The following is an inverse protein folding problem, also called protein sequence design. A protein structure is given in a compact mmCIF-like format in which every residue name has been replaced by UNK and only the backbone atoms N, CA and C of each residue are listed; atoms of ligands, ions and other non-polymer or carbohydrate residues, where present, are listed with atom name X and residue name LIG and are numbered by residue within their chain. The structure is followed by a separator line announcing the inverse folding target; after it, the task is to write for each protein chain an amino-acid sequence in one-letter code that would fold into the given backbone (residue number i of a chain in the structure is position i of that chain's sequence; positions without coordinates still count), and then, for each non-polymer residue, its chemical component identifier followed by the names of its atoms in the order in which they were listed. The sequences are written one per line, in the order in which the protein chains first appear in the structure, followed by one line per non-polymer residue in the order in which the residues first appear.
data_IF_974690759514
#
_entry.id   IF_974690759514
#
_cell.length_a   1.000
_cell.length_b   1.000
_cell.length_c   1.000
_cell.angle_alpha   90.00
_cell.angle_beta   90.00
_cell.angle_gamma   90.00
#
_symmetry.space_group_name_H-M   'P 1'
#
loop_
_entity.id
_entity.type
_entity.pdbx_description
1 polymer ?
#
# COMPACT_ATOMS: atom_id res chain seq x y z
N UNK A 1 29.89 27.72 -44.99
CA UNK A 1 28.44 28.12 -44.44
C UNK A 1 27.34 26.60 -44.46
N UNK A 2 27.06 26.52 -45.30
CA UNK A 2 26.40 25.22 -45.68
C UNK A 2 26.47 23.75 -44.64
N UNK A 3 27.99 23.43 -44.36
CA UNK A 3 28.09 22.40 -43.48
C UNK A 3 27.63 22.74 -42.09
N UNK A 4 27.59 24.08 -41.50
CA UNK A 4 27.46 24.46 -39.77
C UNK A 4 25.68 24.53 -40.22
N UNK A 5 25.00 24.36 -40.94
CA UNK A 5 23.68 24.45 -41.53
C UNK A 5 23.26 23.11 -41.17
N UNK A 6 23.82 22.05 -41.73
CA UNK A 6 23.58 20.82 -41.64
C UNK A 6 23.85 20.10 -39.97
N UNK A 7 24.91 20.69 -39.77
CA UNK A 7 25.19 19.87 -38.32
C UNK A 7 24.38 20.62 -37.53
N UNK A 8 23.64 21.93 -37.57
CA UNK A 8 22.47 22.50 -36.68
C UNK A 8 21.26 21.86 -36.69
N UNK A 9 20.85 21.41 -37.93
CA UNK A 9 20.06 20.75 -38.51
C UNK A 9 19.77 18.97 -38.19
N UNK A 10 20.98 18.24 -37.94
CA UNK A 10 21.03 17.22 -37.16
C UNK A 10 21.23 17.11 -36.02
N UNK A 11 21.85 18.09 -34.98
CA UNK A 11 21.31 18.41 -33.91
C UNK A 11 20.50 18.56 -33.12
N UNK A 12 19.53 19.41 -33.94
CA UNK A 12 17.71 20.04 -33.72
C UNK A 12 17.24 18.26 -34.00
N UNK A 13 17.23 17.97 -34.98
CA UNK A 13 16.91 16.09 -35.24
C UNK A 13 17.43 15.33 -34.45
N UNK A 14 18.51 14.92 -33.66
CA UNK A 14 18.95 14.51 -32.69
C UNK A 14 18.22 14.44 -31.57
N UNK A 15 18.24 15.62 -30.87
CA UNK A 15 17.75 16.54 -29.70
C UNK A 15 16.25 16.00 -30.14
N UNK A 16 15.51 16.11 -30.98
CA UNK A 16 13.38 15.87 -30.90
C UNK A 16 13.59 14.67 -31.68
N UNK A 17 14.77 13.64 -31.48
CA UNK A 17 14.79 12.16 -31.97
C UNK A 17 14.56 11.63 -30.59
N UNK A 18 15.78 12.07 -29.51
CA UNK A 18 15.53 12.11 -28.16
C UNK A 18 14.64 12.39 -27.76
N UNK A 19 14.13 13.37 -27.20
CA UNK A 19 12.84 13.96 -26.75
C UNK A 19 11.49 13.26 -27.46
N UNK A 20 11.46 12.51 -28.18
CA UNK A 20 10.04 12.14 -29.00
C UNK A 20 10.43 10.38 -28.24
N UNK A 21 11.43 10.00 -28.00
CA UNK A 21 12.13 8.55 -27.99
C UNK A 21 12.21 8.67 -26.10
N UNK A 22 12.51 9.16 -25.89
CA UNK A 22 12.29 9.74 -24.65
C UNK A 22 10.46 9.81 -23.69
N UNK A 23 9.87 10.46 -24.83
CA UNK A 23 8.16 10.54 -24.84
C UNK A 23 7.77 9.00 -24.79
N UNK A 24 8.22 8.22 -25.73
CA UNK A 24 7.71 7.04 -26.08
C UNK A 24 7.77 5.68 -25.73
N UNK A 25 9.11 5.93 -24.58
CA UNK A 25 9.21 4.64 -23.80
C UNK A 25 8.46 4.81 -22.65
N UNK A 26 7.77 6.07 -22.37
CA UNK A 26 7.00 6.27 -20.61
C UNK A 26 6.39 5.08 -20.36
N UNK A 27 6.03 3.90 -20.73
CA UNK A 27 5.10 3.03 -20.12
C UNK A 27 5.53 1.87 -20.35
N UNK A 28 7.03 1.07 -20.55
CA UNK A 28 7.01 -0.24 -20.50
C UNK A 28 8.86 -0.46 -20.17
N UNK A 29 8.99 -0.41 -18.74
CA UNK A 29 9.69 -1.22 -18.15
C UNK A 29 9.19 -2.27 -17.65
N UNK A 30 9.23 -3.46 -18.34
CA UNK A 30 9.39 -4.68 -17.45
C UNK A 30 10.16 -4.78 -16.58
N UNK A 31 8.95 -5.68 -15.32
CA UNK A 31 10.00 -5.40 -14.30
C UNK A 31 10.07 -6.89 -13.59
N UNK A 32 11.33 -7.82 -13.83
CA UNK A 32 11.59 -9.04 -12.80
C UNK A 32 11.76 -8.48 -10.84
N UNK A 33 11.07 -9.12 -10.20
CA UNK A 33 11.33 -8.92 -9.00
C UNK A 33 11.56 -10.47 -8.05
N UNK A 34 12.82 -11.05 -7.49
CA UNK A 34 12.60 -12.21 -7.20
C UNK A 34 12.34 -12.24 -5.31
N UNK A 35 11.34 -12.45 -5.27
CA UNK A 35 10.98 -12.64 -4.05
C UNK A 35 11.68 -13.69 -2.86
N UNK A 36 12.71 -13.37 -2.38
CA UNK A 36 13.34 -14.01 -1.00
C UNK A 36 12.67 -14.67 0.19
N UNK A 37 13.27 -15.38 0.55
CA UNK A 37 12.86 -15.96 2.35
C UNK A 37 12.98 -14.42 3.13
N UNK A 38 14.25 -13.74 3.13
CA UNK A 38 14.10 -12.77 3.47
C UNK A 38 13.79 -11.57 3.74
N UNK A 39 13.01 -11.22 2.06
CA UNK A 39 11.76 -10.77 2.31
C UNK A 39 10.47 -11.03 2.76
N UNK A 40 10.08 -11.79 2.86
CA UNK A 40 9.34 -12.45 3.82
C UNK A 40 9.11 -12.42 5.32
N UNK A 41 10.41 -12.34 5.65
CA UNK A 41 11.04 -12.30 7.42
C UNK A 41 11.33 -10.89 7.09
N UNK A 42 11.24 -9.70 6.61
CA UNK A 42 10.89 -7.90 6.65
C UNK A 42 9.41 -8.03 6.69
N UNK A 43 8.38 -8.74 6.09
CA UNK A 43 7.41 -8.30 6.21
C UNK A 43 6.89 -8.36 7.61
N UNK A 44 6.81 -9.88 7.68
CA UNK A 44 6.63 -10.16 8.89
C UNK A 44 7.20 -8.88 10.37
N UNK A 45 7.86 -8.73 10.05
CA UNK A 45 8.17 -7.54 10.76
C UNK A 45 7.92 -5.60 10.68
N UNK A 46 7.33 -5.51 9.84
CA UNK A 46 6.58 -4.20 9.53
C UNK A 46 5.32 -4.21 10.38
N UNK A 47 5.13 -2.70 10.64
CA UNK A 47 3.97 -2.44 11.61
C UNK A 47 3.20 -1.58 10.98
N UNK A 48 1.73 -2.00 11.26
CA UNK A 48 0.95 -0.88 10.53
C UNK A 48 0.34 -0.23 11.70
N UNK A 49 0.14 0.80 10.79
CA UNK A 49 -0.39 2.19 11.86
C UNK A 49 -1.26 2.57 11.16
N UNK A 50 -2.19 3.72 11.44
CA UNK A 50 -3.10 4.09 10.72
C UNK A 50 -2.71 5.72 10.48
N UNK A 51 -3.18 6.21 8.75
CA UNK A 51 -3.01 7.55 7.94
C UNK A 51 -4.48 7.67 8.41
N UNK A 52 -4.84 8.43 8.77
CA UNK A 52 -6.03 9.33 9.28
C UNK A 52 -6.24 10.44 8.26
N UNK A 53 -5.76 10.23 7.40
CA UNK A 53 -6.14 11.67 5.78
C UNK A 53 -7.55 11.15 4.67
N UNK A 54 -8.04 11.60 4.46
CA UNK A 54 -9.33 11.57 3.70
C UNK A 54 -10.47 10.89 4.65
N UNK A 55 -10.99 9.23 4.42
CA UNK A 55 -11.50 8.11 4.65
C UNK A 55 -10.74 7.73 6.30
N UNK A 56 -9.49 7.54 5.68
CA UNK A 56 -8.93 6.58 6.71
C UNK A 56 -8.23 5.43 6.37
N UNK A 57 -6.98 5.23 6.52
CA UNK A 57 -6.52 3.40 6.11
C UNK A 57 -5.39 2.67 6.58
N UNK A 58 -5.13 2.06 6.64
CA UNK A 58 -4.19 1.12 7.46
C UNK A 58 -2.86 1.58 6.46
N UNK A 59 -1.70 1.56 7.03
CA UNK A 59 -0.52 1.76 6.26
C UNK A 59 0.71 1.41 6.81
N UNK A 60 1.77 0.84 6.38
CA UNK A 60 2.67 0.86 6.98
C UNK A 60 3.77 1.61 7.37
N UNK A 61 4.45 1.54 8.41
CA UNK A 61 5.10 2.73 9.55
C UNK A 61 6.69 1.81 9.47
N UNK A 62 7.38 2.88 8.75
CA UNK A 62 8.29 2.59 8.55
C UNK A 62 9.37 3.22 9.37
N UNK A 63 8.95 4.40 10.03
CA UNK A 63 9.48 5.53 10.23
C UNK A 63 10.50 5.81 11.95
N UNK A 64 8.84 5.28 12.77
CA UNK A 64 9.04 5.34 13.84
C UNK A 64 9.06 4.40 14.64
N UNK A 65 8.81 3.08 14.44
CA UNK A 65 8.47 1.96 15.00
C UNK A 65 10.06 1.01 15.14
N UNK A 66 9.91 0.34 16.04
CA UNK A 66 11.70 -0.21 16.44
C UNK A 66 12.46 -1.40 15.55
N UNK A 67 11.61 -1.35 14.26
CA UNK A 67 11.62 -2.02 13.06
C UNK A 67 11.54 -0.80 11.67
N UNK A 68 12.32 0.07 11.96
CA UNK A 68 11.99 1.60 11.11
C UNK A 68 12.89 1.38 10.07
N UNK A 69 13.62 2.39 9.01
CA UNK A 69 13.69 2.62 7.71
C UNK A 69 14.95 1.86 7.15
N UNK A 70 15.89 2.34 8.46
CA UNK A 70 16.95 2.15 8.27
C UNK A 70 17.17 1.19 8.87
N UNK A 71 16.54 -0.04 9.39
CA UNK A 71 16.99 -1.57 9.47
C UNK A 71 16.08 -2.30 8.56
N UNK A 72 15.01 -1.70 8.13
CA UNK A 72 14.57 -2.61 6.76
C UNK A 72 15.99 -2.33 5.61
N UNK A 73 15.64 -1.60 5.28
CA UNK A 73 17.18 -1.14 4.37
C UNK A 73 18.09 -1.88 4.58
N UNK A 74 18.93 -1.84 5.55
CA UNK A 74 20.19 -2.38 6.06
C UNK A 74 19.71 -3.97 6.22
N UNK A 75 18.31 -5.05 6.30
CA UNK A 75 18.53 -6.38 5.73
C UNK A 75 18.23 -6.20 4.51
N UNK A 76 18.10 -5.52 3.39
CA UNK A 76 17.95 -5.58 2.10
C UNK A 76 19.65 -5.01 1.74
N UNK A 77 20.44 -4.88 2.43
CA UNK A 77 22.03 -4.74 2.26
C UNK A 77 22.54 -3.46 1.63
N UNK A 78 21.22 -2.14 2.12
CA UNK A 78 21.59 -1.06 2.11
C UNK A 78 21.98 -0.17 2.93
N UNK A 79 23.27 1.09 2.91
CA UNK A 79 23.41 1.85 4.34
C UNK A 79 23.13 3.13 4.13
N UNK A 80 21.49 3.08 4.30
CA UNK A 80 20.67 4.69 4.20
C UNK A 80 20.98 5.73 5.61
N UNK A 81 21.08 6.75 5.34
CA UNK A 81 21.80 7.69 6.36
C UNK A 81 20.41 8.85 6.06
N UNK A 82 20.13 9.39 7.48
CA UNK A 82 19.12 10.15 7.28
C UNK A 82 19.14 11.58 6.97
N UNK A 83 20.35 11.72 6.21
CA UNK A 83 20.81 12.77 5.19
C UNK A 83 20.22 12.47 3.32
N UNK A 84 20.14 10.77 3.62
CA UNK A 84 19.80 10.27 2.48
C UNK A 84 17.84 11.03 1.85
N UNK A 85 17.07 10.88 3.23
CA UNK A 85 15.88 10.77 2.71
C UNK A 85 15.59 12.73 2.33
N UNK A 86 16.74 13.66 2.28
CA UNK A 86 16.67 15.37 1.58
C UNK A 86 16.82 14.77 0.33
N UNK A 87 17.90 14.16 0.17
CA UNK A 87 18.85 13.99 -1.03
C UNK A 87 18.11 13.41 -1.97
N UNK A 88 17.31 12.34 -1.78
CA UNK A 88 16.64 10.88 -2.30
C UNK A 88 17.76 10.44 -3.55
N UNK A 89 18.64 9.74 -2.79
CA UNK A 89 19.70 8.77 -2.99
C UNK A 89 19.27 7.96 -3.83
N UNK A 90 20.04 7.15 -4.90
CA UNK A 90 20.02 6.33 -5.96
C UNK A 90 19.28 5.01 -4.70
N UNK A 91 20.39 4.64 -3.84
CA UNK A 91 20.11 3.52 -2.40
C UNK A 91 18.75 3.82 -2.06
N UNK A 92 18.67 4.57 -1.69
CA UNK A 92 17.43 5.10 -1.22
C UNK A 92 15.91 4.88 -2.19
N UNK A 93 16.20 5.03 -3.19
CA UNK A 93 14.66 4.52 -4.07
C UNK A 93 14.93 3.16 -4.30
N UNK A 94 16.07 2.63 -4.03
CA UNK A 94 16.26 1.32 -4.83
C UNK A 94 15.60 0.57 -3.75
N UNK A 95 15.40 0.92 -2.14
CA UNK A 95 15.48 0.20 -1.10
C UNK A 95 13.58 0.46 -1.34
N UNK A 96 12.89 1.87 -1.31
CA UNK A 96 11.90 1.77 -2.02
C UNK A 96 10.97 0.93 -2.83
N UNK A 97 11.69 0.62 -3.70
CA UNK A 97 11.22 0.06 -4.82
C UNK A 97 11.09 -1.64 -4.24
N UNK A 98 12.22 -2.26 -3.84
CA UNK A 98 12.00 -3.58 -2.84
C UNK A 98 10.55 -3.28 -2.25
N UNK A 99 11.04 -2.59 -1.16
CA UNK A 99 9.42 -2.38 0.03
C UNK A 99 8.55 -2.43 -0.91
N UNK A 100 7.91 -1.94 -1.49
CA UNK A 100 6.80 -1.78 -2.85
C UNK A 100 6.63 -2.58 -3.06
N UNK A 101 7.59 -3.54 -3.84
CA UNK A 101 7.49 -4.83 -4.49
C UNK A 101 6.98 -5.80 -3.64
N UNK A 102 7.62 -5.86 -2.41
CA UNK A 102 7.48 -7.07 -1.59
C UNK A 102 6.14 -6.83 -1.03
N UNK A 103 6.11 -5.07 -0.50
CA UNK A 103 4.65 -5.40 0.11
C UNK A 103 3.11 -5.48 -0.92
N UNK A 104 3.16 -5.51 -2.53
CA UNK A 104 2.19 -5.43 -3.64
C UNK A 104 2.43 -6.58 -3.41
N UNK A 105 3.20 -7.38 -4.25
CA UNK A 105 3.14 -8.54 -4.23
C UNK A 105 2.94 -9.69 -3.15
N UNK A 106 2.98 -9.50 -2.19
CA UNK A 106 2.19 -10.05 -0.38
C UNK A 106 0.53 -9.86 -0.99
N UNK A 107 0.22 -8.56 -1.29
CA UNK A 107 -0.87 -8.67 -0.83
C UNK A 107 -1.61 -9.29 -2.40
N UNK A 108 -0.93 -9.26 -3.26
CA UNK A 108 -1.81 -9.75 -4.63
C UNK A 108 -1.75 -11.51 -4.50
N UNK A 109 -0.52 -11.81 -4.34
CA UNK A 109 0.12 -13.43 -4.07
C UNK A 109 0.00 -14.21 -2.91
N UNK A 110 -0.13 -13.35 -1.33
CA UNK A 110 -0.30 -14.24 -0.53
C UNK A 110 -1.75 -14.93 -0.36
N UNK A 111 -1.57 -15.68 0.89
CA UNK A 111 -2.84 -16.16 1.25
C UNK A 111 -2.83 -15.87 2.69
N UNK A 112 -4.06 -16.18 3.15
CA UNK A 112 -4.62 -16.28 4.63
C UNK A 112 -5.67 -16.80 4.87
N UNK A 113 -5.95 -17.71 5.36
CA UNK A 113 -7.19 -18.52 5.61
C UNK A 113 -7.92 -17.42 6.76
N UNK A 114 -9.70 -17.97 6.63
CA UNK A 114 -10.27 -17.23 8.06
C UNK A 114 -9.62 -17.98 9.19
N UNK A 115 -10.05 -17.27 10.07
CA UNK A 115 -9.39 -17.94 11.62
C UNK A 115 -9.31 -16.50 12.46
N UNK A 116 -8.65 -17.56 13.82
CA UNK A 116 -8.73 -16.73 14.86
C UNK A 116 -6.72 -16.23 14.90
N UNK A 117 -6.36 -15.17 15.01
CA UNK A 117 -5.04 -14.86 15.09
C UNK A 117 -4.62 -14.18 16.06
N UNK A 118 -3.63 -14.22 16.96
CA UNK A 118 -3.33 -13.91 18.34
C UNK A 118 -1.62 -13.33 17.88
N UNK A 119 -1.01 -11.93 18.09
CA UNK A 119 0.14 -11.53 17.89
C UNK A 119 0.33 -10.69 19.01
N UNK A 120 1.84 -10.09 19.17
CA UNK A 120 2.26 -9.23 20.16
C UNK A 120 1.75 -7.79 19.88
N UNK A 121 0.93 -7.50 20.44
CA UNK A 121 0.86 -5.31 20.16
C UNK A 121 2.04 -5.15 20.18
N UNK A 122 2.43 -4.13 18.97
CA UNK A 122 3.92 -3.97 18.52
C UNK A 122 3.41 -2.28 19.48
N UNK A 123 2.26 -2.14 19.72
CA UNK A 123 2.17 -0.56 20.36
C UNK A 123 2.07 -0.40 22.40
N UNK A 124 2.33 -1.96 22.80
CA UNK A 124 2.29 -2.28 23.81
C UNK A 124 3.62 -1.53 24.49
N UNK A 125 2.99 -1.27 26.04
CA UNK A 125 4.23 0.10 26.14
C UNK A 125 3.73 1.37 25.88
N UNK A 126 3.74 1.88 24.95
CA UNK A 126 3.32 3.42 24.27
C UNK A 126 2.27 4.28 24.50
N UNK A 127 3.12 5.18 25.33
CA UNK A 127 1.87 6.27 25.92
C UNK A 127 1.49 7.19 25.07
N UNK A 128 0.39 7.54 25.12
CA UNK A 128 -0.30 8.74 24.13
C UNK A 128 -0.32 8.66 22.74
N UNK A 129 -0.23 7.62 22.26
CA UNK A 129 -0.53 7.38 20.72
C UNK A 129 -1.98 7.72 20.46
N UNK A 130 -2.12 8.77 19.46
CA UNK A 130 -3.42 9.31 19.19
C UNK A 130 -3.56 8.82 17.68
N UNK A 131 -4.41 8.69 17.04
CA UNK A 131 -4.44 8.85 15.64
C UNK A 131 -6.05 9.42 15.13
N UNK A 132 -6.51 10.19 14.82
CA UNK A 132 -7.44 10.71 14.04
C UNK A 132 -8.26 9.37 13.12
N UNK A 133 -9.46 8.90 13.21
CA UNK A 133 -10.23 8.01 12.59
C UNK A 133 -10.07 8.81 11.17
N UNK A 134 -9.94 9.86 10.59
CA UNK A 134 -10.35 10.44 9.65
C UNK A 134 -9.82 11.83 9.26
N UNK A 135 -10.00 12.97 8.23
CA UNK A 135 -9.71 14.00 8.43
C UNK A 135 -10.97 14.97 8.66
N UNK A 136 -11.72 14.53 8.59
CA UNK A 136 -12.91 15.33 8.74
C UNK A 136 -13.74 15.43 9.76
N UNK A 137 -13.36 14.28 10.78
CA UNK A 137 -13.78 14.55 12.44
C UNK A 137 -12.86 14.74 13.51
N UNK A 138 -13.24 14.71 14.89
CA UNK A 138 -12.58 14.58 16.13
C UNK A 138 -12.66 13.27 16.54
N UNK A 139 -12.95 12.38 16.20
CA UNK A 139 -12.90 10.88 16.31
C UNK A 139 -11.86 10.24 16.43
N UNK A 140 -11.31 9.70 17.43
CA UNK A 140 -10.26 8.87 17.52
C UNK A 140 -10.11 7.73 17.28
N UNK A 141 -9.35 6.95 16.58
CA UNK A 141 -9.19 5.86 16.26
C UNK A 141 -9.09 4.77 17.52
N UNK A 142 -9.57 3.43 17.47
CA UNK A 142 -9.83 2.81 18.75
C UNK A 142 -8.65 2.25 18.95
N UNK A 143 -7.80 2.37 19.50
CA UNK A 143 -6.07 1.89 19.72
C UNK A 143 -6.02 0.83 21.31
N UNK A 144 -5.43 -0.54 20.16
CA UNK A 144 -5.24 -1.94 21.22
C UNK A 144 -4.12 -1.16 22.58
N UNK A 145 -4.87 -1.09 23.95
CA UNK A 145 -4.41 -1.49 24.72
C UNK A 145 -4.12 -2.70 25.71
N UNK A 146 -4.39 -3.44 25.22
CA UNK A 146 -3.73 -5.01 25.59
C UNK A 146 -2.41 -5.20 24.86
N UNK A 147 -1.58 -6.30 25.34
CA UNK A 147 -0.38 -6.44 25.02
C UNK A 147 -0.34 -7.34 24.19
N UNK A 148 -1.32 -8.44 23.82
CA UNK A 148 -1.56 -9.10 22.74
C UNK A 148 -3.06 -8.72 22.19
N UNK A 149 -2.94 -8.86 20.55
CA UNK A 149 -4.57 -8.76 20.20
C UNK A 149 -4.22 -10.01 19.61
N UNK A 150 -5.53 -10.38 19.68
CA UNK A 150 -6.48 -11.35 18.83
C UNK A 150 -7.74 -10.83 18.00
N UNK A 151 -7.75 -11.36 16.95
CA UNK A 151 -8.08 -10.85 15.81
C UNK A 151 -8.94 -12.02 14.92
N UNK A 152 -10.03 -12.04 14.55
CA UNK A 152 -11.20 -13.35 14.29
C UNK A 152 -10.96 -12.39 12.60
N UNK A 153 -10.21 -13.32 11.36
CA UNK A 153 -9.79 -12.81 10.41
C UNK A 153 -11.28 -13.33 9.70
N UNK A 154 -12.19 -13.01 8.75
CA UNK A 154 -13.52 -13.31 7.90
C UNK A 154 -12.72 -13.66 6.62
N UNK A 155 -13.72 -13.54 5.62
CA UNK A 155 -13.90 -13.84 4.27
C UNK A 155 -13.90 -12.36 3.77
N UNK A 156 -15.01 -11.75 4.34
CA UNK A 156 -15.21 -10.06 4.33
C UNK A 156 -13.94 -9.52 4.04
N UNK A 157 -13.16 -10.16 5.21
CA UNK A 157 -11.77 -8.89 5.38
C UNK A 157 -10.45 -9.67 3.95
N UNK A 158 -10.77 -11.01 3.96
CA UNK A 158 -9.85 -11.05 3.09
C UNK A 158 -10.10 -10.64 1.36
N UNK A 159 -11.62 -10.58 0.88
CA UNK A 159 -11.76 -9.85 -0.46
C UNK A 159 -11.65 -8.50 -0.37
N UNK A 160 -12.08 -7.60 0.84
CA UNK A 160 -11.62 -6.54 0.92
C UNK A 160 -9.98 -5.66 0.64
N UNK A 161 -8.94 -7.00 1.56
CA UNK A 161 -7.83 -6.96 1.45
C UNK A 161 -7.01 -6.89 -0.64
N UNK A 162 -7.89 -7.81 -0.61
CA UNK A 162 -7.61 -8.35 -1.99
C UNK A 162 -7.86 -7.49 -2.87
N UNK A 163 -8.65 -6.69 -2.71
CA UNK A 163 -9.63 -5.92 -4.02
C UNK A 163 -9.32 -4.18 -3.19
N UNK A 164 -8.40 -4.10 -2.40
CA UNK A 164 -7.80 -2.74 -1.83
C UNK A 164 -6.97 -1.87 -2.65
N UNK A 165 -6.88 -0.52 -2.78
CA UNK A 165 -5.74 0.18 -3.25
C UNK A 165 -4.42 -0.20 -2.36
N UNK A 166 -4.36 -1.41 -2.34
CA UNK A 166 -2.70 -1.37 -1.24
C UNK A 166 -1.52 -1.29 -2.76
N UNK A 167 -0.56 0.14 -2.11
CA UNK A 167 0.42 0.26 -3.21
C UNK A 167 1.51 1.31 -2.56
N UNK A 168 2.47 0.97 -3.30
CA UNK A 168 3.75 2.68 -2.47
C UNK A 168 2.46 3.84 -2.47
N UNK A 169 2.73 4.60 -1.06
CA UNK A 169 1.92 5.49 -1.38
C UNK A 169 2.88 6.68 -1.72
N UNK A 170 3.17 7.62 -2.72
CA UNK A 170 4.09 8.51 -2.86
C UNK A 170 3.95 9.70 -1.98
N UNK A 171 3.17 9.83 -1.75
CA UNK A 171 2.60 11.33 -0.66
C UNK A 171 3.46 11.16 0.40
N UNK A 172 3.42 9.70 1.29
CA UNK A 172 3.52 9.72 2.40
C UNK A 172 5.49 9.21 2.59
N UNK A 173 5.62 8.50 1.08
CA UNK A 173 6.51 7.44 0.57
C UNK A 173 6.32 6.41 2.24
N UNK A 174 5.52 5.39 2.12
CA UNK A 174 5.30 3.95 2.38
C UNK A 174 4.18 3.96 1.69
N UNK A 175 4.30 2.18 1.96
CA UNK A 175 3.92 1.65 1.61
C UNK A 175 2.51 1.00 2.57
N UNK A 176 0.73 1.12 1.77
CA UNK A 176 -0.25 1.09 2.65
C UNK A 176 -1.55 0.86 1.50
N UNK A 177 -3.21 0.80 2.46
CA UNK A 177 -3.85 1.25 1.65
C UNK A 177 -4.02 2.40 1.37
N UNK A 178 -4.46 3.15 -0.07
CA UNK A 178 -4.78 4.57 -0.25
C UNK A 178 -6.16 4.90 0.69
N UNK A 179 -5.81 5.72 1.62
CA UNK A 179 -6.43 6.48 2.41
C UNK A 179 -7.45 7.57 1.78
N UNK A 180 -7.33 7.66 0.64
CA UNK A 180 -8.78 8.67 -0.03
C UNK A 180 -9.40 7.54 -0.95
N UNK A 181 -8.94 6.42 -1.23
CA UNK A 181 -9.61 5.42 -2.12
C UNK A 181 -9.57 4.29 -1.65
N UNK A 182 -9.68 3.76 -0.60
CA UNK A 182 -9.45 2.72 -0.35
C UNK A 182 -9.60 1.29 -0.81
N UNK A 183 -10.68 1.46 -1.82
CA UNK A 183 -11.56 -0.02 -2.12
C UNK A 183 -11.73 0.02 -3.58
N UNK A 184 -10.76 1.34 -4.01
CA UNK A 184 -11.49 1.61 -5.33
C UNK A 184 -11.47 2.83 -6.24
N UNK A 185 -12.44 3.35 -6.78
CA UNK A 185 -12.36 4.70 -7.34
C UNK A 185 -13.45 5.36 -7.53
N UNK A 186 -14.36 5.07 -6.25
CA UNK A 186 -15.72 5.76 -5.76
C UNK A 186 -15.09 7.24 -4.68
N UNK A 187 -15.63 8.16 -4.72
CA UNK A 187 -15.66 9.64 -3.61
C UNK A 187 -16.01 8.27 -2.17
N UNK A 188 -17.00 7.98 -2.20
CA UNK A 188 -17.86 6.85 -1.30
C UNK A 188 -17.33 5.79 -1.22
N UNK A 189 -16.64 5.07 -0.71
CA UNK A 189 -16.07 4.07 -0.15
C UNK A 189 -16.93 3.21 -0.06
N UNK A 190 -18.66 2.82 0.52
CA UNK A 190 -18.99 2.03 0.54
C UNK A 190 -19.61 1.33 -0.37
N UNK A 191 -19.63 2.09 -1.40
CA UNK A 191 -19.75 1.79 -2.88
C UNK A 191 -19.19 0.30 -3.50
N UNK A 192 -17.62 1.09 -3.10
CA UNK A 192 -17.02 -0.04 -3.57
C UNK A 192 -16.99 -1.15 -2.59
N UNK A 193 -16.98 -1.36 -1.42
CA UNK A 193 -16.83 -2.11 -0.44
C UNK A 193 -18.44 -2.75 -0.54
N UNK A 194 -19.34 -2.39 -1.10
CA UNK A 194 -20.76 -3.05 -1.37
C UNK A 194 -20.28 -3.89 -2.68
N UNK A 195 -19.43 -3.16 -3.62
CA UNK A 195 -19.73 -4.17 -5.00
C UNK A 195 -18.27 -5.41 -4.63
N UNK A 196 -17.53 -5.28 -3.78
CA UNK A 196 -16.19 -6.40 -3.52
C UNK A 196 -17.08 -7.14 -2.85
N UNK A 197 -18.12 -6.61 -1.90
CA UNK A 197 -18.83 -8.30 -0.93
C UNK A 197 -20.40 -8.23 -1.25
N UNK A 198 -20.55 -8.19 -3.12
CA UNK A 198 -21.42 -8.61 -3.17
C UNK A 198 -22.74 -8.09 -2.91
N UNK A 199 -22.81 -6.95 -1.85
CA UNK A 199 -24.14 -6.26 -1.17
C UNK A 199 -24.97 -5.50 -2.15
N UNK A 200 -25.94 -5.54 -2.11
CA UNK A 200 -26.76 -5.17 -3.20
C UNK A 200 -26.67 -3.44 -2.98
N UNK A 201 -26.24 -2.92 -4.33
CA UNK A 201 -26.23 -1.60 -3.93
C UNK A 201 -28.03 -0.65 -4.24
N UNK A 202 -28.40 -0.17 -3.42
CA UNK A 202 -29.91 0.95 -3.68
C UNK A 202 -30.18 1.59 -4.72
N UNK A 203 -30.56 1.25 -5.43
CA UNK A 203 -30.86 1.98 -6.77
C UNK A 203 -31.54 3.56 -6.45
N UNK A 204 -31.87 3.58 -5.59
CA UNK A 204 -32.20 5.18 -5.39
C UNK A 204 -31.77 6.26 -5.43
N UNK A 205 -32.08 7.05 -5.90
CA UNK A 205 -31.76 8.60 -6.70
C UNK A 205 -31.04 9.28 -5.30
N UNK A 206 -30.00 9.31 -4.31
CA UNK A 206 -29.66 10.10 -3.13
C UNK A 206 -29.04 11.23 -3.19
N UNK A 207 -29.04 12.00 -2.42
CA UNK A 207 -28.54 13.56 -2.12
C UNK A 207 -27.41 13.11 -2.05
N UNK A 208 -27.18 12.19 -0.99
CA UNK A 208 -25.68 11.58 -0.95
C UNK A 208 -25.52 9.85 -0.81
N UNK A 209 -24.07 9.39 -0.95
CA UNK A 209 -23.55 8.13 -1.12
C UNK A 209 -24.27 7.42 0.64
N UNK A 210 -24.46 8.26 1.51
CA UNK A 210 -24.41 7.54 2.68
C UNK A 210 -25.78 7.35 2.71
N UNK A 211 -26.87 7.99 1.97
CA UNK A 211 -28.54 8.14 1.96
C UNK A 211 -28.78 6.51 1.32
N UNK A 212 -28.12 6.33 0.39
CA UNK A 212 -28.60 4.98 -0.35
C UNK A 212 -27.95 3.80 0.54
N UNK A 213 -27.30 3.72 1.80
CA UNK A 213 -27.54 2.36 2.38
C UNK A 213 -28.31 2.78 3.95
N UNK A 214 -28.72 1.80 4.83
CA UNK A 214 -29.56 1.64 5.90
C UNK A 214 -28.46 1.87 6.96
N UNK A 215 -29.10 2.33 8.15
CA UNK A 215 -28.03 2.87 9.18
C UNK A 215 -27.20 1.50 9.64
N UNK A 216 -27.71 0.41 9.17
CA UNK A 216 -26.82 -0.66 9.81
C UNK A 216 -25.91 -1.09 8.91
N UNK A 217 -25.56 -0.91 7.63
CA UNK A 217 -25.30 -1.56 6.56
C UNK A 217 -23.88 -0.38 6.63
N UNK A 218 -23.95 0.73 6.88
CA UNK A 218 -23.09 1.95 7.32
C UNK A 218 -22.46 2.01 8.58
N UNK A 219 -23.04 1.46 9.68
CA UNK A 219 -22.25 1.07 10.59
C UNK A 219 -21.22 -0.44 10.67
N UNK A 220 -22.14 -1.26 9.44
CA UNK A 220 -21.07 -2.72 9.41
C UNK A 220 -19.72 -2.40 8.18
N UNK A 221 -19.92 -1.45 7.01
CA UNK A 221 -19.39 -0.87 6.58
C UNK A 221 -17.85 -0.40 7.12
N UNK A 222 -18.34 0.56 8.14
CA UNK A 222 -17.11 1.69 9.05
C UNK A 222 -16.78 0.46 9.53
N UNK A 223 -17.38 -0.11 10.69
CA UNK A 223 -16.89 -1.42 11.32
C UNK A 223 -15.62 -2.21 10.45
N UNK A 224 -16.26 -2.43 9.57
CA UNK A 224 -15.11 -3.94 8.50
C UNK A 224 -14.54 -3.06 8.28
N UNK A 225 -14.03 -1.26 7.62
CA UNK A 225 -13.08 -0.49 7.24
C UNK A 225 -11.99 0.04 8.35
N UNK A 226 -12.74 -0.03 9.92
CA UNK A 226 -11.77 -0.20 10.63
C UNK A 226 -10.65 -1.09 11.20
N UNK A 227 -11.70 -2.71 10.87
CA UNK A 227 -11.08 -4.16 11.20
C UNK A 227 -9.75 -4.08 10.06
N UNK A 228 -10.00 -3.53 8.85
CA UNK A 228 -8.87 -3.92 8.13
C UNK A 228 -7.29 -3.66 8.60
N UNK A 229 -7.35 -2.20 9.83
CA UNK A 229 -6.17 -2.44 10.43
C UNK A 229 -5.51 -3.37 10.77
N UNK A 230 -6.09 -4.31 12.33
CA UNK A 230 -6.29 -5.67 12.35
C UNK A 230 -5.78 -6.80 10.90
N UNK A 231 -6.45 -6.35 10.22
CA UNK A 231 -6.76 -7.49 9.06
C UNK A 231 -4.71 -7.25 8.48
N UNK A 232 -4.73 -6.22 8.15
CA UNK A 232 -3.63 -5.56 7.34
C UNK A 232 -2.07 -6.25 8.07
N UNK A 233 -2.59 -5.98 9.62
CA UNK A 233 -1.38 -6.70 10.42
C UNK A 233 -1.45 -7.68 10.52
N UNK A 234 -2.46 -8.77 10.54
CA UNK A 234 -2.39 -10.27 10.84
C UNK A 234 -1.95 -10.43 9.51
N UNK A 235 -2.28 -10.10 8.09
CA UNK A 235 -1.96 -10.41 7.15
C UNK A 235 -0.65 -10.37 6.28
N UNK A 236 -0.02 -9.40 7.33
CA UNK A 236 2.12 -9.50 7.32
C UNK A 236 2.45 -10.26 8.24
N UNK A 237 1.97 -10.58 8.88
CA UNK A 237 2.22 -11.65 9.94
C UNK A 237 2.26 -13.30 9.66
N UNK A 238 1.12 -13.21 8.92
CA UNK A 238 0.53 -15.22 8.74
C UNK A 238 0.34 -15.21 8.01
N UNK A 239 0.38 -14.17 6.53
CA UNK A 239 0.11 -15.02 5.43
C UNK A 239 1.14 -16.41 4.39
N UNK A 240 1.06 -16.88 4.42
CA UNK A 240 1.48 -17.99 3.57
C UNK A 240 2.01 -17.02 2.10
N UNK A 241 2.85 -17.38 1.14
CA UNK A 241 3.19 -16.93 0.11
C UNK A 241 4.39 -17.57 0.08
N UNK A 242 4.91 -18.03 -1.53
CA UNK A 242 5.49 -18.51 -2.17
C UNK A 242 6.82 -17.41 -2.39
N UNK A 243 8.26 -17.58 -2.07
CA UNK A 243 9.25 -17.22 -3.12
C UNK A 243 9.48 -17.49 -4.33
N UNK A 244 9.76 -16.42 -5.10
CA UNK A 244 10.02 -17.08 -6.58
C UNK A 244 10.28 -15.53 -7.09
N UNK A 245 10.04 -15.95 -8.76
CA UNK A 245 10.23 -14.51 -9.69
C UNK A 245 8.85 -14.06 -9.49
N UNK A 246 8.87 -12.65 -9.92
CA UNK A 246 7.35 -12.19 -10.28
C UNK A 246 7.63 -11.72 -11.19
N UNK A 247 6.93 -11.26 -12.52
CA UNK A 247 6.79 -10.04 -13.52
C UNK A 247 5.65 -8.62 -13.57
N UNK A 248 6.39 -8.09 -13.44
CA UNK A 248 4.97 -6.41 -13.43
C UNK A 248 5.20 -5.43 -15.15
N UNK A 249 4.76 -5.24 -15.97
CA UNK A 249 4.70 -4.73 -17.39
C UNK A 249 5.05 -3.45 -17.48
N UNK A 250 4.57 -2.62 -16.28
CA UNK A 250 4.47 -1.27 -15.77
C UNK A 250 4.52 -1.06 -14.21
N UNK A 251 5.11 -0.13 -14.03
CA UNK A 251 5.51 0.49 -12.74
C UNK A 251 3.61 0.32 -11.35
N UNK A 252 2.65 0.85 -12.45
CA UNK A 252 1.10 0.49 -11.66
C UNK A 252 0.26 -0.71 -12.35
N UNK A 253 1.13 -1.68 -12.65
CA UNK A 253 0.88 -3.09 -13.10
C UNK A 253 0.29 -4.19 -11.70
N UNK A 254 0.14 -4.75 -12.50
CA UNK A 254 -0.20 -6.37 -11.25
C UNK A 254 1.03 -6.98 -11.71
N UNK A 255 1.45 -7.28 -10.39
CA UNK A 255 2.68 -8.32 -10.20
C UNK A 255 1.76 -10.18 -10.71
N UNK A 256 3.16 -10.74 -11.83
CA UNK A 256 2.13 -11.69 -11.73
C UNK A 256 3.54 -12.98 -11.59
N UNK A 257 3.10 -13.86 -10.79
CA UNK A 257 4.27 -15.15 -10.78
C UNK A 257 4.49 -15.74 -11.98
N UNK A 258 5.79 -16.06 -12.10
CA UNK A 258 6.69 -16.44 -13.50
C UNK A 258 6.96 -18.20 -12.30
N UNK A 259 6.47 -19.05 -13.81
CA UNK A 259 6.50 -20.49 -13.54
C UNK A 259 8.03 -21.02 -12.50
#
# INVERSE_FOLDING_TARGET
MKLFLICIIVLILLMAYRTSFMKTDLYRTEEIFTLTPTHLEILRKMIVIWDSSESGAPVVDIYNFPFNYEKICSLLGFTIKESDFKNQTEELEQCRTIISAIFEISIQHGSLKPGRYTYKNPFSGLKDVKWRLNAYGSKLFPMPTSDSITFDVTEEHIKLLKKSNARWLHYWELAGIDSKRPYGDMTCFYLDMANILEIEIPTKDTKSCEDSFSREQIKAFYKLHQEMFYMLQTYLLFAEMNPGDYFRKNDYGEWYKLP
#
